data_IF_390563764588
#
_entry.id   IF_390563764588
#
_cell.length_a   1.000
_cell.length_b   1.000
_cell.length_c   1.000
_cell.angle_alpha   90.00
_cell.angle_beta   90.00
_cell.angle_gamma   90.00
#
_symmetry.space_group_name_H-M   'P 1'
#
loop_
_entity.id
_entity.type
_entity.pdbx_description
1 polymer ?
#
# COMPACT_ATOMS: atom_id res chain seq x y z
N UNK A 1 49.71 -36.72 4.81
CA UNK A 1 49.83 -38.49 4.09
C UNK A 1 49.72 -38.36 2.73
N UNK A 2 50.64 -39.49 2.61
CA UNK A 2 51.07 -40.12 0.78
C UNK A 2 49.33 -40.82 1.00
N UNK A 3 48.77 -40.42 -0.21
CA UNK A 3 47.67 -41.13 -0.77
C UNK A 3 47.93 -43.01 -0.89
N UNK A 4 47.42 -43.97 -0.99
CA UNK A 4 47.86 -44.93 -0.93
C UNK A 4 47.81 -44.81 -2.48
N UNK A 5 49.06 -44.84 -3.17
CA UNK A 5 49.03 -46.04 -4.48
C UNK A 5 48.19 -46.64 -5.25
N UNK A 6 47.28 -47.12 -5.85
CA UNK A 6 46.36 -48.09 -6.26
C UNK A 6 47.15 -48.31 -7.19
N UNK A 7 47.20 -49.57 -6.67
CA UNK A 7 48.51 -50.46 -7.76
C UNK A 7 47.43 -51.15 -8.74
N UNK A 8 47.91 -51.07 -9.75
CA UNK A 8 46.59 -51.92 -10.48
C UNK A 8 46.38 -53.41 -10.30
N UNK A 9 44.90 -53.45 -9.92
CA UNK A 9 44.84 -54.85 -9.42
C UNK A 9 44.62 -55.84 -11.11
N UNK A 10 45.81 -56.62 -11.12
CA UNK A 10 46.60 -57.58 -12.01
C UNK A 10 44.80 -58.72 -11.93
N UNK A 11 44.41 -58.93 -12.56
CA UNK A 11 42.94 -60.02 -12.39
C UNK A 11 43.82 -61.25 -13.11
N UNK A 12 44.67 -62.42 -12.48
CA UNK A 12 45.01 -63.60 -13.78
C UNK A 12 43.74 -64.21 -13.28
N UNK A 13 42.81 -64.24 -14.79
CA UNK A 13 42.28 -65.31 -15.24
C UNK A 13 42.68 -66.61 -15.94
N UNK A 14 43.05 -67.68 -14.81
CA UNK A 14 43.79 -69.08 -15.47
C UNK A 14 42.40 -69.65 -16.72
N UNK A 15 42.95 -69.67 -17.95
CA UNK A 15 42.15 -69.94 -19.30
C UNK A 15 42.43 -71.62 -19.37
N UNK A 16 41.62 -72.48 -19.13
CA UNK A 16 42.22 -74.08 -18.73
C UNK A 16 42.88 -75.13 -19.95
N UNK A 17 42.97 -74.54 -21.24
CA UNK A 17 43.14 -74.80 -22.71
C UNK A 17 44.29 -73.96 -22.84
N UNK A 18 45.71 -74.45 -22.99
CA UNK A 18 47.00 -74.28 -23.61
C UNK A 18 47.85 -75.39 -23.86
N UNK A 19 47.84 -74.96 -25.62
CA UNK A 19 48.93 -75.63 -26.39
C UNK A 19 50.04 -74.66 -26.44
N UNK A 20 51.03 -75.75 -27.01
CA UNK A 20 52.66 -75.36 -26.72
C UNK A 20 53.15 -74.16 -26.39
N UNK A 21 52.02 -72.61 -25.86
CA UNK A 21 52.63 -71.91 -25.30
C UNK A 21 51.60 -71.02 -24.62
N UNK A 22 51.28 -70.79 -22.95
CA UNK A 22 50.60 -70.05 -22.42
C UNK A 22 50.75 -68.89 -22.62
N UNK A 23 49.92 -67.69 -23.05
CA UNK A 23 50.01 -66.42 -22.59
C UNK A 23 49.20 -66.01 -21.59
N UNK A 24 49.69 -65.81 -20.48
CA UNK A 24 48.97 -65.20 -19.24
C UNK A 24 47.85 -64.18 -19.92
N UNK A 25 46.29 -64.16 -19.11
CA UNK A 25 45.44 -62.83 -19.90
C UNK A 25 45.71 -61.69 -18.62
N UNK A 26 46.53 -60.52 -18.95
CA UNK A 26 46.85 -59.65 -18.30
C UNK A 26 45.51 -58.53 -19.00
N UNK A 27 44.72 -58.42 -18.01
CA UNK A 27 43.65 -57.26 -18.57
C UNK A 27 44.07 -56.19 -17.76
N UNK A 28 44.31 -54.85 -18.65
CA UNK A 28 43.94 -53.66 -18.65
C UNK A 28 43.86 -52.44 -19.59
N UNK A 29 43.92 -51.21 -19.37
CA UNK A 29 44.04 -50.42 -20.78
C UNK A 29 45.39 -50.17 -21.18
N UNK A 30 44.93 -50.54 -22.30
CA UNK A 30 46.72 -50.65 -23.45
C UNK A 30 47.05 -49.20 -24.17
N UNK A 31 45.66 -47.94 -23.36
CA UNK A 31 46.26 -46.71 -24.30
C UNK A 31 47.26 -46.01 -23.54
N UNK A 32 48.28 -45.70 -23.89
CA UNK A 32 49.55 -44.90 -23.10
C UNK A 32 48.92 -43.49 -22.77
N UNK A 33 47.84 -43.00 -23.66
CA UNK A 33 47.47 -41.72 -22.69
C UNK A 33 46.40 -42.18 -21.60
N UNK A 34 46.02 -43.34 -21.24
CA UNK A 34 45.19 -42.88 -20.35
C UNK A 34 45.90 -43.07 -19.32
N UNK A 35 44.86 -42.63 -18.18
CA UNK A 35 45.45 -42.46 -16.47
C UNK A 35 45.71 -43.91 -15.89
N UNK A 36 44.64 -44.67 -16.10
CA UNK A 36 44.99 -46.62 -15.88
C UNK A 36 45.82 -47.04 -16.94
N UNK A 37 46.95 -46.82 -18.01
CA UNK A 37 47.78 -47.49 -18.67
C UNK A 37 48.47 -48.55 -17.99
N UNK A 38 47.99 -49.89 -18.29
CA UNK A 38 49.25 -50.76 -18.18
C UNK A 38 49.59 -51.28 -18.79
N UNK A 39 51.14 -51.59 -19.34
CA UNK A 39 52.06 -51.55 -19.95
C UNK A 39 52.10 -53.25 -19.90
N UNK A 40 51.67 -53.89 -19.15
CA UNK A 40 51.70 -55.32 -19.32
C UNK A 40 50.58 -56.15 -19.67
N UNK A 41 49.13 -55.38 -20.42
CA UNK A 41 47.68 -55.76 -20.57
C UNK A 41 47.83 -56.02 -21.99
N UNK A 42 47.83 -57.31 -22.43
CA UNK A 42 47.32 -58.20 -23.46
C UNK A 42 45.72 -58.12 -24.06
N UNK A 43 44.89 -57.63 -22.79
CA UNK A 43 43.44 -57.96 -22.95
C UNK A 43 42.93 -56.46 -22.58
N UNK A 44 42.10 -55.95 -23.50
CA UNK A 44 41.63 -54.15 -23.49
C UNK A 44 40.45 -54.10 -22.74
N UNK A 45 40.64 -53.50 -21.38
CA UNK A 45 39.67 -52.97 -20.34
C UNK A 45 39.75 -51.49 -20.50
N UNK A 46 38.38 -50.59 -19.77
CA UNK A 46 38.06 -49.34 -20.35
C UNK A 46 39.30 -48.79 -19.69
N UNK A 47 39.69 -47.98 -20.46
CA UNK A 47 40.68 -46.66 -20.12
C UNK A 47 39.62 -45.37 -19.73
N UNK A 48 40.76 -44.49 -18.94
CA UNK A 48 39.86 -43.55 -18.14
C UNK A 48 41.56 -42.21 -18.43
N UNK A 49 40.67 -41.01 -18.79
CA UNK A 49 41.41 -40.47 -19.27
C UNK A 49 41.46 -38.87 -18.28
N UNK A 50 40.56 -38.88 -17.74
CA UNK A 50 39.96 -37.43 -16.56
C UNK A 50 40.40 -37.44 -14.93
N UNK A 51 41.41 -37.50 -14.58
CA UNK A 51 41.39 -37.84 -13.06
C UNK A 51 40.43 -36.72 -12.33
N UNK A 52 40.46 -36.79 -11.27
CA UNK A 52 39.52 -36.05 -10.22
C UNK A 52 38.52 -36.19 -9.69
N UNK A 53 37.86 -35.36 -9.09
CA UNK A 53 37.04 -36.17 -8.07
C UNK A 53 35.50 -36.57 -8.47
N UNK A 54 35.13 -37.50 -8.08
CA UNK A 54 33.98 -38.35 -8.40
C UNK A 54 32.89 -38.17 -7.96
N UNK A 55 33.08 -37.61 -6.48
CA UNK A 55 31.67 -37.55 -5.92
C UNK A 55 31.24 -36.70 -5.38
N UNK A 56 29.82 -36.29 -5.44
CA UNK A 56 29.00 -35.06 -5.47
C UNK A 56 28.80 -34.74 -4.13
N UNK A 57 29.57 -35.82 -3.14
CA UNK A 57 29.76 -35.02 -1.59
C UNK A 57 30.55 -34.07 -1.31
N UNK A 58 31.51 -33.53 -2.53
CA UNK A 58 32.72 -32.95 -2.40
C UNK A 58 32.55 -31.65 -3.37
N UNK A 59 33.04 -30.63 -2.45
CA UNK A 59 32.66 -29.36 -3.04
C UNK A 59 33.95 -29.69 -4.55
N UNK A 60 35.05 -30.41 -4.54
CA UNK A 60 36.32 -30.39 -5.52
C UNK A 60 35.32 -30.93 -6.35
N UNK A 61 34.40 -31.86 -6.66
CA UNK A 61 33.67 -31.83 -7.84
C UNK A 61 32.93 -31.09 -8.80
N UNK A 62 32.46 -29.90 -7.77
CA UNK A 62 31.54 -28.77 -8.16
C UNK A 62 32.43 -27.43 -8.87
N UNK A 63 33.79 -27.91 -8.73
CA UNK A 63 34.67 -26.62 -8.90
C UNK A 63 35.88 -27.02 -9.91
N UNK A 64 35.75 -28.02 -10.30
CA UNK A 64 36.55 -28.74 -10.92
C UNK A 64 36.41 -28.61 -13.00
N UNK A 65 35.43 -28.09 -12.97
CA UNK A 65 34.85 -27.52 -14.26
C UNK A 65 34.40 -28.80 -15.63
N UNK A 66 34.86 -30.00 -15.30
CA UNK A 66 34.98 -31.26 -16.61
C UNK A 66 33.98 -32.09 -15.31
N UNK A 67 33.85 -33.31 -16.17
CA UNK A 67 33.67 -34.78 -15.37
C UNK A 67 34.31 -35.77 -15.03
N UNK A 68 35.01 -36.24 -13.87
CA UNK A 68 35.95 -36.89 -13.96
C UNK A 68 35.80 -38.25 -14.29
N UNK A 69 36.43 -39.20 -15.03
CA UNK A 69 36.22 -40.91 -15.26
C UNK A 69 37.20 -41.62 -14.16
N UNK A 70 38.35 -40.96 -13.57
CA UNK A 70 39.14 -42.01 -12.45
C UNK A 70 38.91 -41.07 -11.48
N UNK A 71 38.75 -41.50 -10.28
CA UNK A 71 39.12 -41.05 -8.78
C UNK A 71 40.59 -40.62 -8.63
N UNK A 72 40.99 -39.41 -8.05
CA UNK A 72 42.31 -39.15 -7.99
C UNK A 72 42.67 -38.92 -6.73
N UNK A 73 41.60 -39.03 -6.04
CA UNK A 73 41.75 -38.80 -4.38
C UNK A 73 41.61 -37.26 -3.81
N UNK A 74 41.26 -36.38 -4.97
CA UNK A 74 41.02 -34.72 -4.51
C UNK A 74 40.12 -34.38 -4.13
N UNK A 75 39.41 -35.46 -3.80
CA UNK A 75 38.17 -34.92 -3.05
C UNK A 75 38.06 -34.99 -1.35
N UNK A 76 38.54 -33.39 -1.15
CA UNK A 76 38.80 -32.92 0.06
C UNK A 76 37.75 -32.37 0.93
N UNK A 77 37.13 -31.39 0.56
CA UNK A 77 36.12 -30.62 0.87
C UNK A 77 34.77 -31.01 0.94
N UNK A 78 33.79 -31.29 2.00
CA UNK A 78 32.59 -31.44 1.65
C UNK A 78 31.49 -30.73 0.81
N UNK A 79 30.59 -30.69 0.29
CA UNK A 79 30.24 -29.76 -0.58
C UNK A 79 28.51 -29.49 0.90
N UNK A 80 28.69 -28.29 1.19
CA UNK A 80 27.35 -27.46 1.88
C UNK A 80 26.81 -26.86 1.34
N UNK A 81 25.58 -27.09 0.52
CA UNK A 81 24.58 -26.29 -0.21
C UNK A 81 23.66 -25.82 0.39
N UNK A 82 23.79 -24.16 -0.25
CA UNK A 82 22.78 -23.41 0.41
C UNK A 82 23.09 -22.06 -1.03
N UNK A 83 22.27 -20.98 -0.51
CA UNK A 83 22.49 -19.80 -1.20
C UNK A 83 23.65 -18.92 -0.97
N UNK A 84 24.65 -18.98 -1.54
CA UNK A 84 26.06 -18.32 -1.80
C UNK A 84 26.26 -16.81 -2.10
N UNK A 85 24.86 -16.38 -2.69
CA UNK A 85 24.79 -14.77 -2.85
C UNK A 85 24.75 -14.25 -1.65
N UNK A 86 25.55 -13.02 -1.16
CA UNK A 86 25.43 -12.28 0.38
C UNK A 86 24.55 -11.21 0.36
N UNK A 87 23.95 -10.98 -0.60
CA UNK A 87 23.01 -10.08 -1.39
C UNK A 87 21.53 -10.45 -0.93
N UNK A 88 21.39 -11.63 -0.98
CA UNK A 88 20.16 -12.42 -0.47
C UNK A 88 19.64 -12.73 0.61
N UNK A 89 18.19 -13.09 0.76
CA UNK A 89 17.73 -12.82 2.19
C UNK A 89 17.93 -14.24 2.74
N UNK A 90 18.05 -14.99 2.25
CA UNK A 90 18.67 -16.38 2.34
C UNK A 90 19.96 -16.77 2.49
N UNK A 91 20.74 -15.99 2.21
CA UNK A 91 22.57 -16.19 2.31
C UNK A 91 22.46 -17.11 3.79
N UNK A 92 23.43 -17.93 3.21
CA UNK A 92 24.22 -19.46 3.86
C UNK A 92 25.92 -18.83 3.93
N UNK A 93 26.20 -18.30 4.87
CA UNK A 93 27.60 -17.86 4.97
C UNK A 93 28.70 -19.60 4.94
N UNK A 94 27.86 -20.98 5.65
CA UNK A 94 28.30 -21.93 5.76
C UNK A 94 27.91 -22.67 3.89
N UNK A 95 27.14 -22.23 3.42
CA UNK A 95 27.05 -23.06 1.93
C UNK A 95 28.27 -22.66 1.06
N UNK A 96 28.99 -23.88 0.63
CA UNK A 96 30.17 -23.51 -0.54
C UNK A 96 29.83 -23.91 -1.82
N UNK A 97 27.99 -24.18 -2.16
CA UNK A 97 27.98 -25.03 -3.09
C UNK A 97 26.28 -24.27 -3.49
N UNK A 98 26.23 -23.35 -4.19
CA UNK A 98 25.11 -22.89 -4.93
C UNK A 98 23.89 -24.07 -5.14
N UNK A 99 22.80 -23.70 -3.95
CA UNK A 99 21.60 -24.56 -4.93
C UNK A 99 20.73 -24.14 -5.63
N UNK A 100 21.00 -22.83 -6.52
CA UNK A 100 19.82 -22.36 -7.28
C UNK A 100 18.76 -21.61 -6.34
N UNK A 101 18.54 -21.79 -5.04
CA UNK A 101 17.44 -21.05 -4.32
C UNK A 101 17.70 -19.70 -3.73
N UNK A 102 18.65 -19.06 -3.99
CA UNK A 102 18.83 -17.67 -3.57
C UNK A 102 17.79 -17.04 -3.65
N UNK A 103 16.93 -16.30 -2.73
CA UNK A 103 15.63 -15.56 -2.61
C UNK A 103 16.33 -13.80 -2.53
N UNK A 104 15.89 -13.13 -3.19
CA UNK A 104 16.09 -11.59 -3.06
C UNK A 104 15.98 -10.75 -2.28
N UNK A 105 16.36 -9.82 -1.59
CA UNK A 105 15.80 -9.30 -0.77
C UNK A 105 14.45 -8.33 -1.25
N UNK A 106 13.49 -8.58 -0.69
CA UNK A 106 12.01 -7.64 -1.02
C UNK A 106 11.82 -6.70 0.05
N UNK A 107 11.77 -5.48 0.42
CA UNK A 107 11.60 -4.71 1.10
C UNK A 107 10.62 -4.39 1.78
N UNK A 108 9.91 -3.65 2.16
CA UNK A 108 8.79 -3.48 2.44
C UNK A 108 7.28 -3.62 3.75
N UNK A 109 6.57 -3.10 3.97
CA UNK A 109 5.50 -2.96 5.43
C UNK A 109 5.50 -4.65 5.46
N UNK A 110 5.80 -5.53 6.28
CA UNK A 110 5.14 -6.46 6.59
C UNK A 110 3.95 -6.72 7.65
N UNK A 111 3.06 -5.45 7.88
CA UNK A 111 2.01 -5.28 8.66
C UNK A 111 0.79 -5.50 8.00
N UNK A 112 -0.39 -6.40 7.70
CA UNK A 112 -0.85 -6.60 7.26
C UNK A 112 -2.43 -5.66 7.37
N UNK A 113 -2.30 -4.94 8.46
CA UNK A 113 -3.21 -3.66 8.92
C UNK A 113 -2.61 -2.20 8.54
N UNK A 114 -1.18 -2.77 7.93
CA UNK A 114 -0.84 -1.10 7.63
C UNK A 114 -1.02 -0.48 5.79
N UNK A 115 -1.26 0.93 5.86
CA UNK A 115 -1.54 1.05 4.32
C UNK A 115 -0.47 1.13 2.67
N UNK A 116 0.59 0.82 3.37
CA UNK A 116 1.92 0.24 2.38
C UNK A 116 2.21 -0.99 2.96
N UNK A 117 1.34 -2.07 3.18
CA UNK A 117 1.42 -3.33 3.35
C UNK A 117 1.79 -3.86 2.03
N UNK A 118 2.81 -4.65 2.36
CA UNK A 118 3.71 -5.37 0.83
C UNK A 118 3.90 -7.27 1.55
N UNK A 119 2.33 -8.18 0.91
CA UNK A 119 2.77 -9.19 0.95
C UNK A 119 3.97 -10.06 0.41
N UNK A 120 4.85 -9.27 -0.35
CA UNK A 120 5.90 -10.23 -1.34
C UNK A 120 6.96 -9.72 -0.38
N UNK A 121 7.12 -8.64 0.74
CA UNK A 121 8.12 -8.18 1.41
C UNK A 121 8.84 -9.68 2.31
N UNK A 122 9.81 -9.91 2.52
CA UNK A 122 10.68 -10.98 3.11
C UNK A 122 11.64 -9.65 4.20
N UNK A 123 12.03 -8.50 4.28
CA UNK A 123 12.54 -7.66 5.06
C UNK A 123 11.76 -6.72 5.32
N UNK A 124 11.43 -6.33 6.49
CA UNK A 124 10.76 -5.09 7.33
C UNK A 124 10.96 -3.90 6.51
N UNK A 125 10.70 -2.91 6.20
CA UNK A 125 10.34 -1.37 5.80
C UNK A 125 9.82 -0.90 6.70
N UNK A 126 9.32 0.39 6.56
CA UNK A 126 8.41 1.60 7.36
C UNK A 126 7.18 1.18 7.13
N UNK A 127 6.38 1.06 8.12
CA UNK A 127 4.61 0.95 7.71
C UNK A 127 4.00 2.46 8.14
N UNK A 128 3.03 2.18 7.49
CA UNK A 128 2.24 3.80 7.27
C UNK A 128 1.02 3.07 8.01
N UNK A 129 0.65 3.63 8.73
CA UNK A 129 -1.18 3.15 9.53
C UNK A 129 -2.00 3.90 8.57
N UNK A 130 -3.01 3.34 8.36
CA UNK A 130 -4.32 3.99 7.83
C UNK A 130 -4.76 5.02 8.42
N UNK A 131 -5.34 5.91 7.67
CA UNK A 131 -5.68 7.00 8.59
C UNK A 131 -7.01 7.69 7.42
N UNK A 132 -8.68 7.08 7.74
CA UNK A 132 -9.45 7.33 7.19
C UNK A 132 -9.94 8.75 7.46
N UNK A 133 -11.22 8.83 6.48
CA UNK A 133 -11.45 10.60 6.69
C UNK A 133 -11.59 11.23 5.13
N UNK A 134 -12.51 11.55 5.02
CA UNK A 134 -12.68 12.61 3.87
C UNK A 134 -11.40 12.88 3.25
N UNK A 135 -10.90 12.63 1.86
CA UNK A 135 -9.80 13.12 0.91
C UNK A 135 -10.18 13.87 -0.06
N UNK A 136 -11.55 14.52 -0.30
CA UNK A 136 -11.85 15.71 -0.74
C UNK A 136 -11.65 16.95 -0.47
N UNK A 137 -10.49 17.59 -1.12
CA UNK A 137 -10.08 19.27 -0.30
C UNK A 137 -11.16 20.34 -0.59
N UNK A 138 -12.07 19.38 -1.94
CA UNK A 138 -13.23 20.78 -2.08
C UNK A 138 -14.34 20.12 -0.71
N UNK A 139 -14.69 19.05 -0.08
CA UNK A 139 -15.45 18.79 1.19
C UNK A 139 -15.15 19.59 2.32
N UNK A 140 -16.42 20.04 3.01
CA UNK A 140 -16.85 20.86 4.16
C UNK A 140 -15.65 19.97 5.36
N UNK A 141 -15.91 19.01 5.21
CA UNK A 141 -15.21 17.93 6.44
C UNK A 141 -13.79 16.92 5.92
N UNK A 142 -13.22 17.97 5.13
CA UNK A 142 -11.88 17.54 4.34
C UNK A 142 -10.77 17.17 5.44
N UNK A 143 -10.00 16.02 5.29
CA UNK A 143 -9.09 15.34 6.17
C UNK A 143 -7.59 15.61 6.04
N UNK A 144 -6.33 16.46 6.02
CA UNK A 144 -5.58 16.19 4.61
C UNK A 144 -4.31 15.29 5.18
N UNK A 145 -4.31 14.57 6.33
CA UNK A 145 -3.82 13.47 7.23
C UNK A 145 -4.76 12.11 6.80
N UNK A 146 -5.89 12.35 5.93
CA UNK A 146 -6.62 10.94 5.68
C UNK A 146 -5.55 10.04 4.59
N UNK A 147 -5.71 8.78 4.30
CA UNK A 147 -4.68 7.97 3.19
C UNK A 147 -5.81 7.25 2.64
N UNK A 148 -6.81 7.11 3.28
CA UNK A 148 -8.43 6.33 2.81
C UNK A 148 -9.49 6.97 3.12
N UNK A 149 -10.31 6.69 2.04
CA UNK A 149 -11.37 7.65 1.77
C UNK A 149 -12.19 6.57 2.29
N UNK A 150 -12.97 7.31 3.81
CA UNK A 150 -14.09 6.58 4.14
C UNK A 150 -15.52 6.46 3.68
N UNK A 151 -15.85 7.82 2.88
CA UNK A 151 -16.80 7.59 2.33
C UNK A 151 -18.06 9.41 3.05
N UNK A 152 -17.29 9.46 4.10
CA UNK A 152 -17.68 10.27 5.17
C UNK A 152 -17.54 11.97 4.34
N UNK A 153 -17.18 11.89 3.19
CA UNK A 153 -17.24 13.54 2.50
C UNK A 153 -18.72 14.44 2.94
N UNK A 154 -18.25 15.38 3.12
CA UNK A 154 -19.82 16.36 3.10
C UNK A 154 -19.75 17.54 2.36
N UNK A 155 -20.71 17.55 1.31
CA UNK A 155 -20.77 18.73 0.51
C UNK A 155 -20.80 20.29 1.39
N UNK A 156 -20.14 20.90 0.84
CA UNK A 156 -19.99 22.76 1.58
C UNK A 156 -21.27 23.20 0.98
N UNK A 157 -22.03 24.14 1.97
CA UNK A 157 -23.47 24.50 1.68
C UNK A 157 -23.57 25.35 1.93
N UNK A 158 -23.62 26.99 1.95
CA UNK A 158 -23.31 28.09 2.43
C UNK A 158 -25.13 28.68 2.68
N UNK A 159 -24.74 29.41 3.58
CA UNK A 159 -26.10 30.30 4.40
C UNK A 159 -26.23 30.75 5.93
N UNK A 160 -26.87 31.16 6.14
CA UNK A 160 -27.73 31.84 7.34
C UNK A 160 -27.49 30.05 8.56
N UNK A 161 -25.82 30.21 9.26
CA UNK A 161 -25.94 28.92 10.12
C UNK A 161 -26.45 29.05 11.18
N UNK A 162 -26.60 30.38 11.91
CA UNK A 162 -27.35 30.87 12.82
C UNK A 162 -29.09 31.07 13.20
N UNK A 163 -29.17 29.91 14.11
CA UNK A 163 -30.70 29.55 14.47
C UNK A 163 -31.67 30.75 14.71
N UNK A 164 -30.99 31.63 15.46
CA UNK A 164 -31.92 33.01 15.72
C UNK A 164 -32.20 33.84 14.64
N UNK A 165 -31.60 33.64 13.40
CA UNK A 165 -31.77 34.53 12.57
C UNK A 165 -33.18 33.90 11.50
N UNK A 166 -33.77 35.29 10.91
CA UNK A 166 -35.01 34.89 10.40
C UNK A 166 -35.07 33.97 9.00
N UNK A 167 -33.67 34.12 8.72
CA UNK A 167 -33.43 33.45 6.95
C UNK A 167 -32.30 31.98 7.69
N UNK A 168 -32.13 31.61 8.85
CA UNK A 168 -31.74 30.13 9.04
C UNK A 168 -31.78 29.23 8.10
N UNK A 169 -30.72 28.68 7.80
CA UNK A 169 -30.79 27.25 7.01
C UNK A 169 -30.24 25.92 7.74
N UNK A 170 -31.06 25.44 8.23
CA UNK A 170 -30.58 24.00 8.49
C UNK A 170 -29.80 23.40 7.89
N UNK A 171 -29.80 23.34 6.53
CA UNK A 171 -28.68 22.63 5.48
C UNK A 171 -27.33 23.21 5.80
N UNK A 172 -27.23 24.41 5.83
CA UNK A 172 -25.66 25.26 5.91
C UNK A 172 -24.61 24.75 6.73
N UNK A 173 -23.70 24.62 6.03
CA UNK A 173 -22.16 24.23 7.25
C UNK A 173 -21.50 25.25 7.17
N UNK A 174 -21.67 26.20 5.78
CA UNK A 174 -20.53 27.54 6.37
C UNK A 174 -21.55 28.48 5.78
N UNK A 175 -21.18 29.64 6.83
CA UNK A 175 -22.06 30.90 6.91
C UNK A 175 -21.54 32.18 5.94
N UNK A 176 -22.08 32.32 5.14
CA UNK A 176 -21.95 33.33 4.19
C UNK A 176 -22.23 34.42 4.02
N UNK A 177 -22.21 34.86 5.58
CA UNK A 177 -22.81 36.44 6.07
C UNK A 177 -24.00 37.10 5.88
N UNK A 178 -24.99 36.07 5.25
CA UNK A 178 -26.26 36.13 4.78
C UNK A 178 -27.27 36.40 5.54
N UNK A 179 -26.92 36.21 7.05
CA UNK A 179 -27.80 36.04 8.15
C UNK A 179 -28.62 37.79 8.47
N UNK A 180 -29.98 37.81 8.17
CA UNK A 180 -30.80 38.17 8.43
C UNK A 180 -31.76 38.31 9.31
N UNK A 181 -31.68 39.00 11.03
CA UNK A 181 -32.10 39.48 12.34
C UNK A 181 -33.57 39.23 12.09
N UNK A 182 -34.55 38.45 12.62
CA UNK A 182 -35.64 39.21 12.96
C UNK A 182 -36.39 40.51 12.63
N UNK A 183 -37.34 41.33 12.15
CA UNK A 183 -37.80 42.51 12.18
C UNK A 183 -39.24 42.49 11.90
N UNK A 184 -39.59 43.20 13.65
CA UNK A 184 -41.09 42.57 13.77
C UNK A 184 -41.80 43.89 13.42
N UNK A 185 -42.73 44.03 13.11
CA UNK A 185 -44.09 44.84 12.50
C UNK A 185 -45.22 44.56 11.21
N UNK A 186 -45.74 45.26 11.76
CA UNK A 186 -47.50 45.55 10.85
C UNK A 186 -46.75 45.30 8.96
N UNK A 187 -46.85 43.70 8.30
CA UNK A 187 -46.67 43.65 6.58
C UNK A 187 -47.61 44.11 5.72
N UNK A 188 -48.90 44.67 6.33
CA UNK A 188 -50.30 44.78 5.56
C UNK A 188 -49.73 46.43 4.60
N UNK A 189 -49.46 46.42 4.04
CA UNK A 189 -49.46 47.86 3.39
C UNK A 189 -50.37 48.95 3.17
N UNK A 190 -51.95 48.23 3.85
CA UNK A 190 -52.91 48.50 3.76
C UNK A 190 -53.22 49.70 5.00
N UNK A 191 -52.49 49.03 6.36
CA UNK A 191 -52.56 49.68 7.18
C UNK A 191 -51.30 50.88 7.76
N UNK A 192 -52.05 51.25 8.96
CA UNK A 192 -51.09 52.72 8.92
C UNK A 192 -49.95 52.94 9.76
N UNK A 193 -49.88 51.70 10.73
CA UNK A 193 -48.58 51.28 11.17
C UNK A 193 -47.61 50.13 10.23
N UNK A 194 -48.15 50.19 8.97
CA UNK A 194 -47.07 49.21 7.66
C UNK A 194 -45.34 49.88 8.44
N UNK A 195 -44.77 48.90 7.97
CA UNK A 195 -43.16 49.00 8.18
C UNK A 195 -42.71 48.01 6.54
N UNK A 196 -42.17 48.87 6.01
CA UNK A 196 -41.61 47.87 4.57
C UNK A 196 -40.27 47.42 5.05
N UNK A 197 -39.65 47.73 6.46
CA UNK A 197 -38.22 46.61 7.09
C UNK A 197 -38.90 45.64 7.15
N UNK A 198 -40.01 45.12 7.72
CA UNK A 198 -40.11 44.32 8.35
C UNK A 198 -40.24 42.89 7.80
N UNK A 199 -39.83 42.23 7.98
CA UNK A 199 -39.59 40.77 7.97
C UNK A 199 -40.59 39.37 8.79
N UNK A 200 -41.40 39.70 9.37
CA UNK A 200 -41.95 38.68 10.19
C UNK A 200 -43.21 39.83 11.02
N UNK A 201 -44.37 39.43 10.71
CA UNK A 201 -45.67 40.05 10.98
C UNK A 201 -45.76 40.12 12.73
N UNK A 202 -46.08 40.93 13.55
CA UNK A 202 -46.13 40.96 14.88
C UNK A 202 -47.85 40.90 15.29
N UNK A 203 -48.62 40.93 14.29
CA UNK A 203 -50.47 41.02 14.85
C UNK A 203 -50.89 42.21 15.27
N UNK A 204 -50.13 43.53 15.11
CA UNK A 204 -50.43 44.61 16.06
C UNK A 204 -50.74 45.73 14.36
N UNK A 205 -51.13 45.42 13.26
CA UNK A 205 -51.70 46.01 12.40
C UNK A 205 -52.61 47.14 12.98
N UNK A 206 -52.64 48.61 12.34
CA UNK A 206 -53.54 49.39 12.73
C UNK A 206 -54.63 49.89 11.69
N UNK A 207 -55.64 49.65 11.50
CA UNK A 207 -56.41 49.89 10.34
C UNK A 207 -56.02 51.93 10.58
N UNK A 208 -56.39 52.17 9.56
CA UNK A 208 -57.12 53.91 8.89
C UNK A 208 -57.85 53.84 9.44
N UNK A 209 -57.86 54.93 10.33
CA UNK A 209 -59.14 55.83 11.29
C UNK A 209 -59.33 57.26 10.65
N UNK A 210 -60.19 57.51 9.58
CA UNK A 210 -60.18 58.74 9.31
C UNK A 210 -60.88 59.70 9.90
N UNK A 211 -60.43 60.68 10.43
CA UNK A 211 -61.64 62.06 11.46
C UNK A 211 -60.20 63.47 11.15
N UNK A 212 -60.77 64.31 11.99
CA UNK A 212 -60.18 65.00 12.98
C UNK A 212 -59.13 64.35 13.76
N UNK A 213 -57.86 64.73 13.29
CA UNK A 213 -56.34 64.27 14.60
C UNK A 213 -56.32 65.67 15.31
N UNK A 214 -56.70 67.20 14.63
CA UNK A 214 -56.54 68.25 16.03
C UNK A 214 -57.30 68.17 17.09
N UNK A 215 -56.54 68.31 18.05
CA UNK A 215 -57.52 67.76 19.15
C UNK A 215 -58.39 69.51 19.72
N UNK A 216 -57.72 70.54 19.05
CA UNK A 216 -58.65 72.19 19.16
C UNK A 216 -59.28 72.25 18.67
N UNK A 217 -59.65 71.38 17.43
CA UNK A 217 -61.01 71.77 16.70
C UNK A 217 -62.06 70.88 17.35
N UNK A 218 -63.37 71.11 16.83
CA UNK A 218 -64.50 71.21 17.47
C UNK A 218 -65.13 69.51 17.18
N UNK A 219 -64.98 69.09 16.05
CA UNK A 219 -64.90 67.48 15.90
C UNK A 219 -64.44 66.80 15.85
N UNK A 220 -62.91 67.47 16.86
CA UNK A 220 -61.88 66.19 16.98
C UNK A 220 -62.25 64.68 17.33
N UNK A 221 -61.65 63.86 16.64
CA UNK A 221 -61.60 62.09 17.27
C UNK A 221 -60.43 61.96 17.17
N UNK A 222 -61.14 61.26 18.99
CA UNK A 222 -59.63 60.23 19.24
C UNK A 222 -59.22 59.65 19.07
N UNK A 223 -60.07 58.63 18.16
CA UNK A 223 -59.93 57.08 17.52
C UNK A 223 -59.38 57.42 16.11
N UNK A 224 -59.49 58.79 15.70
CA UNK A 224 -58.79 59.00 14.47
C UNK A 224 -56.87 59.17 14.09
N UNK A 225 -56.58 58.28 13.36
CA UNK A 225 -54.98 58.23 13.37
C UNK A 225 -54.76 59.04 11.63
N UNK A 226 -55.93 59.09 11.12
CA UNK A 226 -55.41 59.74 9.85
C UNK A 226 -56.43 60.98 9.23
N UNK A 227 -55.68 62.29 9.24
CA UNK A 227 -56.41 63.42 9.38
C UNK A 227 -57.14 63.04 7.97
N UNK A 228 -58.72 63.57 8.01
CA UNK A 228 -59.32 63.16 7.07
C UNK A 228 -60.11 65.30 6.21
N UNK A 229 -59.19 66.00 6.51
CA UNK A 229 -59.49 67.57 6.09
C UNK A 229 -60.72 68.20 6.35
N UNK A 230 -61.47 67.66 7.64
CA UNK A 230 -62.66 67.81 7.68
C UNK A 230 -62.77 68.87 9.01
N UNK A 231 -61.76 69.13 10.18
CA UNK A 231 -61.61 70.05 11.15
C UNK A 231 -62.24 70.89 11.09
N UNK A 232 -63.16 71.13 11.75
CA UNK A 232 -64.43 72.56 12.27
C UNK A 232 -63.58 73.15 13.36
N UNK A 233 -63.32 74.45 13.14
CA UNK A 233 -62.97 75.11 14.37
C UNK A 233 -64.21 75.55 15.59
N UNK A 234 -63.67 75.73 16.66
CA UNK A 234 -65.01 76.26 17.54
C UNK A 234 -65.22 77.93 17.05
N UNK A 235 -66.42 78.05 17.52
CA UNK A 235 -66.83 79.34 16.68
C UNK A 235 -67.63 79.71 18.01
N UNK A 236 -66.75 80.69 18.71
CA UNK A 236 -67.37 81.38 20.26
C UNK A 236 -68.53 82.67 19.02
N UNK A 237 -69.60 82.47 20.12
CA UNK A 237 -70.56 83.48 19.62
C UNK A 237 -70.60 84.78 20.69
#
# INVERSE_FOLDING_TARGET
MVPPFITPFHVYTATTYCGNECIEVVEGCMDTLAFNYDSLANTSLPCYYTPGCMSPAYLTYYTQGYVADVDDGSCDTLALFGCTDSTAFNYDSTANVDNGGCLPVVLGCMQPLAFNYNPLANTSDTCIAIVYGCMSSIAFNYNPLANTDDGSCEAIVYGCTDTSMWNYYPGANIDDGSCVPYIYGCMDAMMWNYNSLANTDNGNCIPYVYGCTDSTMFNYDPLANTDNNTCVPFVYG
#
